data_IF_226889125248
#
_entry.id   IF_226889125248
#
_cell.length_a   1.000
_cell.length_b   1.000
_cell.length_c   1.000
_cell.angle_alpha   90.00
_cell.angle_beta   90.00
_cell.angle_gamma   90.00
#
_symmetry.space_group_name_H-M   'P 1'
#
loop_
_entity.id
_entity.type
_entity.pdbx_description
1 polymer ?
#
# COMPACT_ATOMS: atom_id res chain seq x y z
N UNK A 1 -9.91 27.80 -16.03
CA UNK A 1 -11.56 27.16 -15.13
C UNK A 1 -10.80 26.00 -14.37
N UNK A 2 -10.53 26.31 -12.95
CA UNK A 2 -9.77 25.37 -12.23
C UNK A 2 -10.89 24.34 -11.74
N UNK A 3 -11.00 23.23 -11.52
CA UNK A 3 -11.81 21.99 -11.94
C UNK A 3 -11.16 21.78 -11.12
N UNK A 4 -11.02 21.53 -9.54
CA UNK A 4 -10.78 21.00 -8.31
C UNK A 4 -11.97 19.17 -8.55
N UNK A 5 -11.18 18.97 -9.19
CA UNK A 5 -11.39 17.32 -8.78
C UNK A 5 -10.83 16.59 -7.55
N UNK A 6 -11.99 17.33 -6.06
CA UNK A 6 -11.63 16.67 -5.56
C UNK A 6 -12.76 14.90 -5.17
N UNK A 7 -11.57 14.17 -5.25
CA UNK A 7 -12.65 12.68 -5.21
C UNK A 7 -11.57 12.03 -4.64
N UNK A 8 -11.08 12.16 -2.80
CA UNK A 8 -11.11 12.21 -1.83
C UNK A 8 -12.43 10.98 -1.46
N UNK A 9 -12.33 9.50 -1.73
CA UNK A 9 -12.77 8.56 -1.42
C UNK A 9 -12.01 7.49 -1.29
N UNK A 10 -11.24 7.66 -0.54
CA UNK A 10 -10.55 6.31 0.25
C UNK A 10 -11.61 5.81 1.48
N UNK A 11 -12.58 4.83 0.66
CA UNK A 11 -13.09 4.07 1.64
C UNK A 11 -12.07 2.95 2.19
N UNK A 12 -11.23 2.80 3.04
CA UNK A 12 -10.73 1.86 3.62
C UNK A 12 -11.79 1.05 4.46
N UNK A 13 -12.35 0.51 3.53
CA UNK A 13 -13.43 -0.86 4.38
C UNK A 13 -11.93 -2.05 4.26
N UNK A 14 -11.48 -1.79 5.37
CA UNK A 14 -10.66 -2.98 5.40
C UNK A 14 -11.71 -3.75 6.49
N UNK A 15 -11.96 -4.72 6.00
CA UNK A 15 -13.14 -5.44 6.28
C UNK A 15 -12.62 -6.04 7.70
N UNK A 16 -13.20 -5.70 8.43
CA UNK A 16 -12.95 -6.32 9.70
C UNK A 16 -14.15 -7.73 9.59
N UNK A 17 -13.54 -8.64 8.42
CA UNK A 17 -14.42 -9.81 9.16
C UNK A 17 -13.32 -10.53 10.00
N UNK A 18 -12.83 -10.39 11.53
CA UNK A 18 -12.63 -11.28 12.23
C UNK A 18 -13.53 -12.78 12.44
N UNK A 19 -12.40 -14.07 11.79
CA UNK A 19 -12.39 -14.75 12.51
C UNK A 19 -11.66 -15.47 12.28
N UNK A 20 -10.90 -16.34 13.25
CA UNK A 20 -10.21 -17.24 13.57
C UNK A 20 -8.31 -16.67 13.22
N UNK A 21 -7.50 -16.35 14.29
CA UNK A 21 -6.08 -16.44 14.60
C UNK A 21 -5.19 -15.38 13.43
N UNK A 22 -5.30 -13.75 13.55
CA UNK A 22 -4.10 -13.95 12.91
C UNK A 22 -3.14 -13.18 13.92
N UNK A 23 -1.96 -13.84 12.96
CA UNK A 23 -0.74 -14.10 13.95
C UNK A 23 0.26 -13.01 14.28
N UNK A 24 1.03 -12.71 15.21
CA UNK A 24 1.86 -11.55 15.64
C UNK A 24 2.84 -11.17 14.48
N UNK A 25 2.96 -12.38 13.57
CA UNK A 25 3.28 -12.32 12.31
C UNK A 25 2.75 -11.41 10.93
N UNK A 26 1.33 -11.75 10.92
CA UNK A 26 0.17 -11.19 9.92
C UNK A 26 0.60 -9.38 10.27
N UNK A 27 0.06 -8.77 11.98
CA UNK A 27 -0.04 -7.48 11.86
C UNK A 27 1.40 -7.20 11.55
N UNK A 28 2.45 -7.99 12.27
CA UNK A 28 3.53 -7.22 11.73
C UNK A 28 3.98 -6.87 10.30
N UNK A 29 3.38 -7.91 9.30
CA UNK A 29 3.63 -7.70 8.49
C UNK A 29 2.84 -6.49 7.36
N UNK A 30 1.69 -6.39 7.95
CA UNK A 30 0.76 -4.82 7.96
C UNK A 30 0.89 -3.59 8.18
N UNK A 31 1.67 -3.65 9.43
CA UNK A 31 2.20 -2.57 9.91
C UNK A 31 3.44 -1.96 9.25
N UNK A 32 4.20 -3.22 9.01
CA UNK A 32 5.17 -2.57 7.20
C UNK A 32 4.69 -2.18 6.31
N UNK A 33 3.71 -2.61 5.69
CA UNK A 33 3.15 -2.43 4.46
C UNK A 33 2.67 -1.14 4.87
N UNK A 34 1.74 -0.94 5.38
CA UNK A 34 1.35 0.79 5.72
C UNK A 34 2.64 1.40 5.74
N UNK A 35 3.69 1.27 6.38
CA UNK A 35 4.85 2.04 6.74
C UNK A 35 5.29 2.46 5.01
N UNK A 36 5.31 1.23 4.54
CA UNK A 36 6.24 1.68 3.26
C UNK A 36 4.87 2.88 2.13
N UNK A 37 3.75 2.23 2.12
CA UNK A 37 2.49 2.43 1.68
C UNK A 37 2.49 4.39 2.14
N UNK A 38 2.89 4.61 3.02
CA UNK A 38 2.77 5.89 3.96
C UNK A 38 4.06 6.84 3.66
N UNK A 39 4.97 5.82 3.44
CA UNK A 39 6.24 6.67 3.19
C UNK A 39 6.32 6.83 1.40
N UNK A 40 5.44 6.22 0.52
CA UNK A 40 5.30 6.38 -0.98
C UNK A 40 4.37 7.72 -1.42
N UNK A 41 3.34 7.66 -0.59
CA UNK A 41 2.41 8.92 -0.20
C UNK A 41 2.66 10.25 0.07
N UNK A 42 3.62 10.10 1.10
CA UNK A 42 4.26 11.35 1.81
C UNK A 42 5.47 12.01 0.39
N UNK A 43 5.83 11.28 -0.44
CA UNK A 43 7.15 11.30 -1.49
C UNK A 43 6.10 11.52 -2.78
N UNK A 44 5.18 11.46 -3.19
CA UNK A 44 4.46 10.83 -4.37
C UNK A 44 3.87 12.68 -4.02
N UNK A 45 3.52 13.33 -2.44
CA UNK A 45 2.97 14.30 -2.14
C UNK A 45 4.14 15.62 -2.64
N UNK A 46 4.92 15.26 -1.96
CA UNK A 46 6.50 16.23 -2.35
C UNK A 46 6.31 16.10 -4.15
N UNK A 47 6.38 15.46 -5.01
CA UNK A 47 6.65 15.64 -6.33
C UNK A 47 5.45 16.29 -6.89
N UNK A 48 3.85 15.98 -6.35
CA UNK A 48 2.62 17.05 -6.80
C UNK A 48 2.67 18.33 -6.36
N UNK A 49 3.35 18.65 -5.18
CA UNK A 49 3.43 19.83 -4.41
C UNK A 49 4.80 20.56 -5.49
N UNK A 50 5.48 19.81 -6.22
CA UNK A 50 6.83 20.68 -7.04
C UNK A 50 5.65 20.37 -8.46
N UNK A 51 5.00 19.57 -9.05
CA UNK A 51 4.40 19.81 -10.19
C UNK A 51 3.31 21.10 -9.95
N UNK A 52 2.03 21.33 -8.82
CA UNK A 52 1.47 22.00 -8.95
C UNK A 52 2.27 23.61 -8.87
N UNK A 53 3.69 23.83 -8.56
CA UNK A 53 4.53 24.85 -8.72
C UNK A 53 5.58 24.99 -9.90
N UNK A 54 4.73 24.18 -11.20
CA UNK A 54 5.70 23.96 -12.23
C UNK A 54 5.32 25.04 -13.33
N UNK A 55 5.98 25.86 -13.73
CA UNK A 55 6.01 26.88 -14.50
C UNK A 55 5.32 26.46 -16.21
N UNK A 56 5.41 25.02 -16.64
CA UNK A 56 4.77 24.61 -17.86
C UNK A 56 3.97 23.98 -17.51
N UNK A 57 3.15 23.01 -18.36
CA UNK A 57 2.10 21.94 -18.39
C UNK A 57 3.12 20.56 -18.61
N UNK A 58 4.27 20.91 -19.26
CA UNK A 58 4.99 19.48 -19.77
C UNK A 58 5.88 19.22 -18.40
N UNK A 59 6.27 20.10 -18.01
CA UNK A 59 7.00 19.87 -16.41
C UNK A 59 6.16 19.45 -15.21
N UNK A 60 4.79 19.98 -15.27
CA UNK A 60 3.61 19.33 -13.75
C UNK A 60 3.50 18.04 -14.84
N UNK A 61 3.03 17.44 -16.08
CA UNK A 61 3.18 15.94 -16.50
C UNK A 61 4.07 15.06 -15.96
N UNK A 62 5.29 15.51 -15.84
CA UNK A 62 6.15 15.14 -15.78
C UNK A 62 6.67 14.66 -14.35
N UNK A 63 6.15 15.31 -13.66
CA UNK A 63 6.16 15.50 -11.67
C UNK A 63 5.12 14.61 -11.44
N UNK A 64 3.79 15.04 -12.14
CA UNK A 64 2.72 13.58 -11.71
C UNK A 64 3.14 12.55 -12.12
N UNK A 65 3.65 11.65 -13.57
CA UNK A 65 3.66 10.88 -13.41
C UNK A 65 4.95 10.09 -12.88
N UNK A 66 5.86 11.04 -12.13
CA UNK A 66 6.87 10.77 -11.27
C UNK A 66 6.33 10.01 -10.03
N UNK A 67 5.03 10.86 -9.57
CA UNK A 67 4.54 10.89 -8.19
C UNK A 67 3.55 9.05 -8.30
N UNK A 68 3.05 9.17 -9.51
CA UNK A 68 2.35 8.21 -10.24
C UNK A 68 2.95 6.77 -9.60
N UNK A 69 4.46 6.56 -10.35
CA UNK A 69 5.14 5.97 -10.30
C UNK A 69 5.88 5.72 -8.60
N UNK A 70 5.86 6.47 -7.89
CA UNK A 70 6.06 6.03 -6.33
C UNK A 70 5.08 5.81 -5.90
N UNK A 71 4.22 6.11 -6.10
CA UNK A 71 2.93 5.36 -5.10
C UNK A 71 2.70 3.87 -5.91
N UNK A 72 2.49 3.68 -6.80
CA UNK A 72 2.65 2.33 -7.54
C UNK A 72 3.69 1.59 -7.54
N UNK A 73 4.82 1.76 -6.92
CA UNK A 73 5.86 1.24 -6.27
C UNK A 73 6.06 0.89 -5.25
N UNK A 74 5.22 1.75 -4.26
CA UNK A 74 5.00 1.96 -3.22
C UNK A 74 4.12 0.34 -2.90
N UNK A 75 2.60 0.70 -3.37
CA UNK A 75 1.69 -0.35 -3.54
C UNK A 75 2.65 -1.64 -3.54
N UNK A 76 2.47 -1.78 -5.18
CA UNK A 76 3.41 -2.97 -4.97
C UNK A 76 4.11 -3.15 -3.77
N UNK A 77 5.42 -2.73 -2.93
CA UNK A 77 6.29 -3.24 -2.20
C UNK A 77 5.18 -3.34 -0.91
N UNK A 78 4.44 -2.88 -0.43
CA UNK A 78 2.91 -2.90 0.48
C UNK A 78 2.34 -4.42 0.08
N UNK A 79 1.78 -4.66 -0.77
CA UNK A 79 1.46 -6.15 -1.07
C UNK A 79 2.56 -6.83 -1.36
N UNK A 80 3.26 -6.47 -1.49
CA UNK A 80 4.53 -8.39 -1.33
C UNK A 80 4.90 -8.13 0.53
N UNK A 81 4.84 -7.20 0.90
CA UNK A 81 5.03 -7.74 1.75
C UNK A 81 3.67 -8.49 3.14
N UNK A 82 2.93 -8.02 2.74
CA UNK A 82 1.32 -8.35 3.34
C UNK A 82 1.42 -10.23 2.51
N UNK A 83 1.71 -10.33 1.08
CA UNK A 83 1.71 -11.96 1.07
C UNK A 83 2.81 -12.62 1.64
N UNK A 84 3.52 -11.88 2.00
CA UNK A 84 4.91 -12.77 2.82
C UNK A 84 4.58 -12.73 3.93
N UNK A 85 3.85 -11.88 4.63
CA UNK A 85 3.21 -11.90 6.08
C UNK A 85 2.15 -13.45 5.90
N UNK A 86 1.25 -13.25 5.07
CA UNK A 86 0.22 -14.14 4.73
C UNK A 86 0.51 -15.47 4.55
N UNK A 87 1.62 -15.87 3.55
CA UNK A 87 2.07 -17.14 3.48
C UNK A 87 2.85 -17.29 4.67
N UNK A 88 3.81 -16.67 5.39
CA UNK A 88 3.99 -17.67 6.43
C UNK A 88 2.97 -17.87 7.35
N UNK A 89 1.94 -17.39 8.08
CA UNK A 89 1.20 -17.99 8.53
C UNK A 89 0.27 -19.24 8.14
N UNK A 90 0.09 -19.26 6.67
CA UNK A 90 -0.36 -20.69 6.08
C UNK A 90 0.77 -22.03 5.88
N UNK A 91 1.51 -21.20 6.16
CA UNK A 91 2.48 -22.43 5.65
C UNK A 91 3.19 -23.18 7.16
N UNK A 92 2.78 -22.36 8.19
CA UNK A 92 2.87 -22.59 9.61
C UNK A 92 1.78 -23.61 9.99
N UNK A 93 0.43 -23.80 9.41
CA UNK A 93 -0.58 -24.53 10.00
C UNK A 93 -0.21 -25.83 8.81
N UNK A 94 0.33 -26.26 7.62
CA UNK A 94 0.59 -27.22 7.14
C UNK A 94 1.29 -28.75 7.81
N UNK A 95 1.79 -28.04 8.90
CA UNK A 95 2.85 -28.96 9.58
C UNK A 95 2.42 -29.82 10.82
N UNK A 96 1.25 -29.66 11.19
CA UNK A 96 0.59 -30.36 12.26
C UNK A 96 -1.21 -30.85 11.93
N UNK A 97 -0.98 -31.66 10.97
CA UNK A 97 -1.87 -32.55 10.90
C UNK A 97 -0.90 -34.14 11.06
N UNK A 98 -1.40 -34.44 12.30
CA UNK A 98 -1.15 -35.91 12.19
C UNK A 98 -1.94 -36.72 11.74
N UNK A 99 -1.32 -37.50 10.68
CA UNK A 99 -1.95 -38.37 9.81
C UNK A 99 -2.05 -39.81 10.80
N UNK A 100 -3.29 -39.83 11.14
CA UNK A 100 -3.38 -40.79 12.18
C UNK A 100 -4.04 -41.81 11.54
N UNK A 101 -3.95 -42.91 11.18
CA UNK A 101 -3.66 -44.11 10.42
C UNK A 101 -4.16 -44.41 9.24
#
# INVERSE_FOLDING_TARGET
MKKFAIAAASLFVLSGVAACGESAADRAAESRADAVEATGEARADQLEAQADAAPTDAQEDALNRQADQVEENADRRADQIEQQGGDADRGMTTHNTPTTN
#
